data_IF_251362946080
#
_entry.id   IF_251362946080
#
_cell.length_a   1.000
_cell.length_b   1.000
_cell.length_c   1.000
_cell.angle_alpha   90.00
_cell.angle_beta   90.00
_cell.angle_gamma   90.00
#
_symmetry.space_group_name_H-M   'P 1'
#
loop_
_entity.id
_entity.type
_entity.pdbx_description
1 polymer ?
#
# COMPACT_ATOMS: atom_id res chain seq x y z
N UNK A 1 -2.06 18.80 30.28
CA UNK A 1 -1.39 17.37 30.03
C UNK A 1 -1.32 16.96 28.56
N UNK A 2 0.28 17.93 28.11
CA UNK A 2 0.53 17.36 26.61
C UNK A 2 2.06 16.89 27.35
N UNK A 3 1.97 15.61 25.85
CA UNK A 3 3.27 14.68 25.81
C UNK A 3 3.43 13.25 26.50
N UNK A 4 2.53 13.00 27.03
CA UNK A 4 2.52 11.06 28.03
C UNK A 4 3.31 10.52 26.66
N UNK A 5 1.81 10.53 25.53
CA UNK A 5 1.88 9.70 24.52
C UNK A 5 3.28 9.44 23.77
N UNK A 6 4.33 10.46 23.92
CA UNK A 6 5.69 10.17 22.89
C UNK A 6 6.42 9.03 23.30
N UNK A 7 6.22 9.10 24.46
CA UNK A 7 7.01 7.87 25.59
C UNK A 7 6.66 6.07 25.80
N UNK A 8 5.86 6.20 24.85
CA UNK A 8 5.37 4.43 24.20
C UNK A 8 6.24 4.01 23.56
N UNK A 9 6.71 3.04 24.15
CA UNK A 9 7.77 1.85 23.17
C UNK A 9 6.56 0.96 22.68
N UNK A 10 6.91 0.50 21.22
CA UNK A 10 6.24 -0.28 20.16
C UNK A 10 5.70 -1.54 21.10
N UNK A 11 5.00 -2.37 21.16
CA UNK A 11 5.37 -3.18 22.34
C UNK A 11 5.52 -4.51 21.22
N UNK A 12 5.01 -4.59 20.24
CA UNK A 12 5.99 -5.53 18.75
C UNK A 12 7.15 -5.47 18.90
N UNK A 13 7.99 -4.70 18.74
CA UNK A 13 9.05 -4.40 18.63
C UNK A 13 10.55 -3.92 19.05
N UNK A 14 9.91 -3.62 20.35
CA UNK A 14 10.28 -2.45 21.42
C UNK A 14 11.62 -1.83 21.33
N UNK A 15 11.96 -1.30 19.95
CA UNK A 15 13.26 -0.83 19.03
C UNK A 15 12.14 0.66 18.87
N UNK A 16 11.71 0.80 18.53
CA UNK A 16 10.47 2.12 18.13
C UNK A 16 9.82 2.72 18.72
N UNK A 17 9.63 4.10 18.72
CA UNK A 17 8.46 4.12 19.54
C UNK A 17 7.13 4.59 19.29
N UNK A 18 5.95 4.34 19.30
CA UNK A 18 4.34 4.68 18.97
C UNK A 18 4.40 5.81 18.06
N UNK A 19 3.95 5.88 17.12
CA UNK A 19 3.32 7.18 16.32
C UNK A 19 2.39 8.04 17.05
N UNK A 20 2.06 9.31 16.53
CA UNK A 20 0.99 9.97 17.88
C UNK A 20 -0.29 9.68 16.95
N UNK A 21 -1.01 9.56 17.71
CA UNK A 21 -2.43 9.35 17.75
C UNK A 21 -3.21 10.41 16.47
N UNK A 22 -3.55 9.40 15.06
CA UNK A 22 -3.58 10.38 14.32
C UNK A 22 -5.12 9.75 13.64
N UNK A 23 -6.07 10.87 13.17
CA UNK A 23 -7.22 10.47 12.71
C UNK A 23 -7.09 9.72 11.47
N UNK A 24 -8.13 8.94 11.49
CA UNK A 24 -8.06 7.61 9.77
C UNK A 24 -9.20 8.89 8.93
N UNK A 25 -8.28 9.44 7.96
CA UNK A 25 -9.46 9.88 6.82
C UNK A 25 -10.38 9.15 6.01
N UNK A 26 -10.20 7.99 6.11
CA UNK A 26 -11.19 6.76 6.08
C UNK A 26 -10.68 6.38 4.27
N UNK A 27 -9.54 6.60 3.64
CA UNK A 27 -8.76 6.03 2.70
C UNK A 27 -8.91 5.00 2.05
N UNK A 28 -8.87 3.86 3.23
CA UNK A 28 -8.77 2.58 3.12
C UNK A 28 -10.17 1.54 3.38
N UNK A 29 -11.05 2.44 4.58
CA UNK A 29 -12.07 2.25 5.42
C UNK A 29 -12.54 3.23 5.47
N UNK A 30 -13.73 3.88 4.46
CA UNK A 30 -14.68 4.85 5.07
C UNK A 30 -15.53 4.80 6.38
N UNK A 31 -15.98 3.28 6.90
CA UNK A 31 -16.37 3.23 8.63
C UNK A 31 -15.35 3.61 9.50
N UNK A 32 -14.20 3.79 9.05
CA UNK A 32 -13.25 4.58 10.21
C UNK A 32 -12.81 6.09 10.28
N UNK A 33 -13.49 6.68 9.08
CA UNK A 33 -13.41 8.05 8.69
C UNK A 33 -13.75 8.75 10.25
N UNK A 34 -12.84 9.37 10.82
CA UNK A 34 -12.38 10.30 12.03
C UNK A 34 -12.10 9.67 13.42
N UNK A 35 -11.70 7.88 13.50
CA UNK A 35 -11.37 7.66 14.25
C UNK A 35 -9.78 7.93 14.48
N UNK A 36 -9.35 7.65 15.79
CA UNK A 36 -8.04 7.78 15.55
C UNK A 36 -7.35 6.29 15.67
N UNK A 37 -5.70 6.53 15.31
CA UNK A 37 -5.12 4.88 15.65
C UNK A 37 -3.99 5.49 16.00
N UNK A 38 -3.12 4.78 16.67
CA UNK A 38 -1.40 4.70 16.14
C UNK A 38 -0.78 3.33 16.14
N UNK A 39 0.35 3.74 15.50
CA UNK A 39 1.07 2.52 14.81
C UNK A 39 3.00 2.60 14.56
N UNK A 40 3.55 1.18 15.21
CA UNK A 40 4.72 1.52 14.88
C UNK A 40 5.08 2.26 13.72
N UNK A 41 6.11 3.19 13.72
CA UNK A 41 6.73 4.14 12.65
C UNK A 41 7.61 3.08 11.42
N UNK A 42 7.41 1.69 11.77
CA UNK A 42 7.89 0.78 10.72
C UNK A 42 6.55 0.20 10.28
N UNK A 43 5.64 0.19 10.60
CA UNK A 43 4.60 -0.25 10.09
C UNK A 43 3.86 0.62 8.57
N UNK A 44 4.29 -0.12 7.77
CA UNK A 44 4.05 -0.21 6.20
C UNK A 44 2.76 -0.35 5.94
N UNK A 45 1.69 -0.03 5.74
CA UNK A 45 0.42 -0.47 5.24
C UNK A 45 0.24 -1.66 4.11
N UNK A 46 -0.51 -2.70 4.02
CA UNK A 46 -0.26 -3.09 2.68
C UNK A 46 0.88 -3.55 2.81
N UNK A 47 2.12 -3.66 3.26
CA UNK A 47 3.63 -4.32 3.37
C UNK A 47 3.88 -5.37 4.03
N UNK A 48 3.20 -7.19 3.36
CA UNK A 48 3.39 -8.03 4.34
C UNK A 48 5.64 -8.36 4.88
N UNK A 49 6.07 -7.30 4.07
CA UNK A 49 7.26 -7.62 4.41
C UNK A 49 7.82 -6.41 5.25
N UNK A 50 6.66 -5.37 5.93
CA UNK A 50 6.75 -4.40 7.13
C UNK A 50 7.65 -5.34 8.27
N UNK A 51 8.69 -4.84 8.57
CA UNK A 51 9.50 -5.21 9.98
C UNK A 51 8.43 -5.16 11.48
N UNK A 52 7.41 -4.82 11.40
CA UNK A 52 6.86 -4.56 12.66
C UNK A 52 5.51 -4.01 11.85
N UNK A 53 4.18 -4.89 12.60
CA UNK A 53 2.65 -4.97 12.12
C UNK A 53 1.49 -4.34 13.03
N UNK A 54 2.59 -3.91 14.12
CA UNK A 54 1.74 -2.80 15.62
C UNK A 54 0.87 -1.81 15.00
N UNK A 55 -0.53 -1.86 15.31
CA UNK A 55 -1.64 -0.91 15.06
C UNK A 55 -2.64 -1.35 16.12
N UNK A 56 -2.58 0.31 16.23
CA UNK A 56 -3.86 0.39 17.35
C UNK A 56 -4.96 0.92 17.26
N UNK A 57 -6.22 0.89 17.46
CA UNK A 57 -7.73 1.91 17.23
C UNK A 57 -7.58 2.33 18.88
N UNK A 58 -7.44 3.79 18.82
CA UNK A 58 -7.36 4.37 20.43
C UNK A 58 -8.56 5.33 20.54
N UNK A 59 -10.04 4.24 20.81
CA UNK A 59 -10.76 5.11 20.87
C UNK A 59 -10.93 5.60 21.78
N UNK A 60 -10.01 5.54 22.99
CA UNK A 60 -9.86 6.32 24.37
C UNK A 60 -9.54 7.93 24.45
N UNK A 61 -9.17 8.20 22.80
CA UNK A 61 -8.77 9.50 22.92
C UNK A 61 -10.00 10.15 21.65
N UNK A 62 -10.29 11.28 22.39
CA UNK A 62 -10.77 12.21 21.57
C UNK A 62 -10.13 12.30 20.17
N UNK A 63 -10.05 12.98 19.26
CA UNK A 63 -9.68 13.17 18.11
C UNK A 63 -8.55 14.21 18.30
N UNK A 64 -7.64 14.26 17.90
CA UNK A 64 -7.19 15.98 18.39
C UNK A 64 -7.60 17.05 17.99
N UNK A 65 -8.12 18.41 18.84
CA UNK A 65 -8.35 19.68 18.26
C UNK A 65 -8.07 20.01 17.37
N UNK A 66 -6.69 19.20 16.93
CA UNK A 66 -6.16 19.99 15.12
C UNK A 66 -6.98 19.61 14.00
N UNK A 67 -8.06 18.85 13.84
CA UNK A 67 -8.69 18.58 13.17
C UNK A 67 -9.84 19.84 12.71
N UNK A 68 -9.96 20.86 13.41
CA UNK A 68 -10.85 21.87 13.30
C UNK A 68 -10.19 23.23 12.62
N UNK A 69 -8.68 23.50 12.99
CA UNK A 69 -8.00 24.33 12.36
C UNK A 69 -8.06 24.77 10.70
N UNK A 70 -8.98 24.96 9.89
CA UNK A 70 -9.01 24.99 8.69
C UNK A 70 -7.68 25.28 8.81
N UNK A 71 -6.65 24.95 7.57
CA UNK A 71 -5.58 25.08 7.53
C UNK A 71 -4.85 26.41 6.61
N UNK A 72 -4.51 27.05 7.25
CA UNK A 72 -4.13 28.52 6.43
C UNK A 72 -3.50 28.43 5.27
N UNK A 73 -4.05 28.61 3.83
CA UNK A 73 -3.40 28.01 2.86
C UNK A 73 -2.47 28.95 2.53
N UNK A 74 -1.58 28.25 2.91
CA UNK A 74 -0.09 28.34 2.53
C UNK A 74 0.11 28.77 0.53
N UNK A 75 0.82 29.39 0.13
CA UNK A 75 0.87 29.66 -1.11
C UNK A 75 1.74 28.65 -1.45
N UNK A 76 0.95 27.84 -2.27
CA UNK A 76 1.80 26.42 -2.66
C UNK A 76 1.19 24.93 -2.51
N UNK A 77 -0.33 25.17 -1.57
CA UNK A 77 -1.40 24.42 -0.95
C UNK A 77 -0.62 23.38 -0.29
N UNK A 78 0.23 23.01 0.67
CA UNK A 78 0.45 22.35 1.14
C UNK A 78 0.27 22.58 2.61
N UNK A 79 -0.51 21.91 3.23
CA UNK A 79 -0.60 22.04 5.04
C UNK A 79 0.25 22.11 5.89
N UNK A 80 0.47 23.05 6.53
CA UNK A 80 2.09 23.39 7.59
C UNK A 80 1.70 23.14 9.19
N UNK A 81 1.71 21.29 9.57
CA UNK A 81 1.08 21.49 10.72
C UNK A 81 2.62 21.98 11.84
N UNK A 82 2.42 22.93 12.72
CA UNK A 82 3.05 23.42 13.56
C UNK A 82 3.99 22.10 14.42
N UNK A 83 5.70 22.63 14.34
CA UNK A 83 6.24 22.31 15.52
C UNK A 83 5.87 21.99 16.99
N UNK A 84 5.63 20.93 17.70
CA UNK A 84 5.32 21.14 19.05
C UNK A 84 6.46 20.27 19.92
N UNK A 85 8.12 20.74 18.90
CA UNK A 85 8.79 20.96 20.63
C UNK A 85 9.12 22.01 21.02
N UNK A 86 9.19 21.66 22.61
CA UNK A 86 9.06 23.04 23.59
C UNK A 86 10.03 24.40 22.77
N UNK A 87 11.05 23.96 22.48
CA UNK A 87 12.00 25.34 21.16
C UNK A 87 11.31 26.13 20.63
N UNK A 88 9.94 25.30 19.52
CA UNK A 88 9.26 25.65 18.69
C UNK A 88 8.31 26.48 19.29
N UNK A 89 7.40 25.57 20.41
CA UNK A 89 6.37 26.05 21.00
C UNK A 89 6.60 27.85 22.05
N UNK A 90 8.23 28.08 22.40
CA UNK A 90 8.57 29.14 22.78
C UNK A 90 9.09 30.10 21.87
N UNK A 91 8.66 30.00 20.85
CA UNK A 91 9.17 30.72 19.64
C UNK A 91 7.59 31.66 19.11
N UNK A 92 8.17 32.84 18.98
CA UNK A 92 6.74 33.88 18.34
C UNK A 92 5.94 33.09 17.31
N UNK A 93 6.77 32.17 16.45
CA UNK A 93 6.11 31.46 15.24
C UNK A 93 6.66 30.16 15.21
N UNK A 94 6.05 29.03 15.81
CA UNK A 94 6.37 27.71 15.31
C UNK A 94 6.60 27.15 13.82
N UNK A 95 7.57 26.75 13.93
CA UNK A 95 8.21 25.95 12.40
C UNK A 95 7.48 24.63 12.19
N UNK A 96 7.70 24.70 10.75
CA UNK A 96 6.29 23.70 10.02
C UNK A 96 7.36 22.67 10.62
N UNK A 97 6.82 21.41 11.10
CA UNK A 97 6.42 20.28 10.73
C UNK A 97 7.02 19.69 9.69
N UNK A 98 8.43 18.62 9.43
CA UNK A 98 8.40 18.12 8.65
C UNK A 98 7.57 16.53 8.46
N UNK A 99 6.57 16.35 8.01
CA UNK A 99 5.57 15.25 7.50
C UNK A 99 6.49 13.65 7.60
N UNK A 100 7.67 13.73 7.02
CA UNK A 100 8.57 12.40 6.80
C UNK A 100 9.10 12.62 8.27
N UNK A 101 9.35 13.61 9.05
CA UNK A 101 10.10 13.27 10.51
C UNK A 101 9.33 12.45 11.29
N UNK A 102 9.50 11.22 11.75
CA UNK A 102 9.72 10.32 12.18
C UNK A 102 9.42 10.73 13.66
N UNK A 103 9.83 11.62 14.86
CA UNK A 103 9.77 12.71 15.56
C UNK A 103 8.77 13.78 15.15
N UNK A 104 8.18 13.57 14.58
CA UNK A 104 7.20 14.85 14.36
C UNK A 104 7.76 16.28 14.73
N UNK A 105 8.97 16.67 14.23
CA UNK A 105 9.50 17.77 14.63
C UNK A 105 9.85 18.41 13.24
N UNK A 106 10.71 19.90 13.69
CA UNK A 106 10.62 20.26 12.17
C UNK A 106 12.16 19.94 12.60
N UNK A 107 13.45 20.51 11.12
CA UNK A 107 14.51 20.26 10.99
C UNK A 107 15.43 20.66 11.94
N UNK A 108 15.19 21.49 12.59
CA UNK A 108 16.18 22.13 13.60
C UNK A 108 16.21 21.46 14.89
N UNK A 109 14.47 21.14 15.36
CA UNK A 109 14.07 20.68 16.66
C UNK A 109 14.82 19.07 16.69
N UNK A 110 14.69 18.36 15.15
CA UNK A 110 14.78 17.37 14.87
C UNK A 110 16.54 17.17 14.82
N UNK A 111 16.74 17.87 14.82
CA UNK A 111 18.97 17.73 14.92
C UNK A 111 19.01 18.39 16.24
N UNK A 112 18.64 18.68 17.01
CA UNK A 112 18.69 19.26 18.39
C UNK A 112 18.45 18.51 19.50
N UNK A 113 17.50 17.25 19.48
CA UNK A 113 16.48 16.45 19.58
C UNK A 113 17.23 14.94 20.16
N UNK A 114 18.63 15.19 19.75
CA UNK A 114 19.34 14.04 19.35
C UNK A 114 18.84 12.32 19.42
N UNK A 115 17.94 12.53 18.95
CA UNK A 115 17.10 11.29 18.49
C UNK A 115 17.41 11.16 17.24
N UNK A 116 17.73 9.61 16.59
CA UNK A 116 17.97 9.21 15.10
C UNK A 116 16.72 9.50 14.37
N UNK A 117 16.65 10.48 13.61
CA UNK A 117 15.77 10.45 12.71
C UNK A 117 16.36 10.21 11.30
N UNK A 118 15.48 9.06 10.15
CA UNK A 118 15.82 8.29 9.13
C UNK A 118 15.61 9.41 8.00
N UNK A 119 15.50 10.81 8.01
CA UNK A 119 15.08 11.66 7.08
C UNK A 119 16.31 12.53 6.78
N UNK A 120 17.00 12.41 5.33
CA UNK A 120 18.02 12.68 4.95
C UNK A 120 18.62 14.04 5.09
N UNK A 121 17.92 14.91 5.43
CA UNK A 121 18.13 16.28 5.50
C UNK A 121 18.11 16.54 7.08
N UNK A 122 17.73 15.42 8.06
CA UNK A 122 17.35 15.61 9.47
C UNK A 122 18.70 15.08 10.02
N UNK A 123 19.55 14.65 9.71
CA UNK A 123 20.64 13.23 10.56
C UNK A 123 21.97 14.54 10.08
N UNK A 124 22.46 15.03 11.17
CA UNK A 124 23.73 15.38 11.03
C UNK A 124 24.76 14.74 11.10
N UNK A 125 24.97 13.75 11.06
CA UNK A 125 26.08 12.68 11.00
C UNK A 125 26.00 12.10 9.42
N UNK A 126 24.96 12.48 8.33
CA UNK A 126 25.23 12.10 7.20
C UNK A 126 25.99 13.20 6.22
N UNK A 127 27.37 12.73 6.18
CA UNK A 127 27.52 13.88 5.71
C UNK A 127 27.59 13.29 3.87
N UNK A 128 27.60 14.39 3.07
CA UNK A 128 26.93 14.40 2.14
C UNK A 128 28.39 13.68 1.27
N UNK A 129 27.20 12.40 0.04
CA UNK A 129 28.77 11.61 -0.56
C UNK A 129 29.06 12.10 -1.62
N UNK A 130 29.43 13.75 -1.59
CA UNK A 130 29.67 14.20 -2.91
C UNK A 130 31.56 14.76 -2.29
N UNK A 131 31.95 14.62 -1.14
CA UNK A 131 33.20 14.52 -1.08
C UNK A 131 34.39 14.02 -0.75
N UNK A 132 34.06 12.00 -1.28
CA UNK A 132 35.05 11.32 -1.74
C UNK A 132 36.29 11.85 -2.68
N UNK A 133 37.45 12.24 -2.45
CA UNK A 133 38.15 12.55 -3.53
C UNK A 133 38.35 10.90 -3.63
N UNK A 134 38.70 10.79 -5.19
CA UNK A 134 39.41 9.54 -5.51
C UNK A 134 40.80 9.36 -4.97
N UNK A 135 41.09 7.94 -4.32
CA UNK A 135 42.54 8.10 -3.56
C UNK A 135 43.37 7.44 -4.76
N UNK A 136 44.50 8.18 -5.11
CA UNK A 136 44.98 7.23 -6.30
C UNK A 136 45.55 5.93 -5.52
N UNK A 137 45.25 4.88 -6.72
CA UNK A 137 45.73 3.72 -6.84
C UNK A 137 46.79 3.65 -6.55
N UNK A 138 48.27 2.74 -5.79
CA UNK A 138 49.19 2.17 -5.71
C UNK A 138 48.90 1.36 -5.30
N UNK A 139 49.33 0.15 -6.54
CA UNK A 139 49.76 -1.07 -6.93
C UNK A 139 50.78 -1.74 -5.97
N UNK A 140 50.53 -2.20 -4.43
CA UNK A 140 51.81 -2.62 -3.84
C UNK A 140 51.17 -4.27 -3.10
N UNK A 141 51.88 -5.31 -4.17
CA UNK A 141 51.92 -6.85 -3.44
C UNK A 141 51.88 -7.18 -1.96
N UNK A 142 50.89 -7.94 -1.71
CA UNK A 142 50.99 -8.29 0.14
C UNK A 142 52.77 -8.90 -0.12
N UNK A 143 53.34 -9.02 1.49
CA UNK A 143 52.70 -10.20 2.51
C UNK A 143 52.83 -9.40 3.99
N UNK A 144 52.54 -10.24 4.93
CA UNK A 144 53.05 -10.85 6.26
C UNK A 144 52.15 -9.40 7.31
N UNK A 145 51.91 -10.05 8.36
CA UNK A 145 52.36 -9.75 9.73
C UNK A 145 51.89 -8.17 10.21
N UNK A 146 50.27 -8.44 10.08
CA UNK A 146 49.77 -7.58 11.39
C UNK A 146 50.07 -7.99 12.96
N UNK A 147 50.97 -7.89 13.78
CA UNK A 147 50.81 -7.75 14.90
C UNK A 147 51.17 -6.91 15.80
N UNK A 148 49.77 -6.21 16.04
CA UNK A 148 49.53 -4.63 16.98
C UNK A 148 48.72 -5.20 18.60
N UNK A 149 48.94 -4.77 19.53
CA UNK A 149 49.01 -5.26 21.26
C UNK A 149 47.22 -5.12 20.98
N UNK A 150 46.46 -4.74 20.17
CA UNK A 150 44.85 -4.27 20.05
C UNK A 150 44.10 -5.52 19.27
N UNK A 151 44.87 -6.53 18.59
CA UNK A 151 44.71 -8.11 17.95
C UNK A 151 44.42 -9.10 19.16
N UNK A 152 45.06 -9.24 20.34
CA UNK A 152 44.31 -10.10 21.10
C UNK A 152 43.35 -10.22 21.95
N UNK A 153 42.99 -8.63 22.08
CA UNK A 153 41.83 -8.53 22.99
C UNK A 153 40.40 -9.30 23.03
N UNK A 154 40.01 -8.94 21.62
CA UNK A 154 38.69 -10.32 20.86
C UNK A 154 39.12 -11.82 20.97
N UNK A 155 38.77 -11.72 22.74
CA UNK A 155 39.01 -13.04 23.12
C UNK A 155 38.38 -14.57 22.34
N UNK A 156 39.18 -15.55 22.79
CA UNK A 156 38.78 -17.02 22.57
C UNK A 156 37.54 -17.47 22.95
N UNK A 157 36.52 -16.62 23.34
CA UNK A 157 35.14 -16.72 23.81
C UNK A 157 34.43 -16.45 22.66
N UNK A 158 34.63 -15.65 21.65
CA UNK A 158 33.96 -15.11 20.37
C UNK A 158 34.56 -16.15 19.39
N UNK A 159 35.43 -16.72 19.25
CA UNK A 159 36.00 -17.67 18.69
C UNK A 159 35.20 -19.23 18.33
N UNK A 160 34.72 -19.48 20.03
CA UNK A 160 34.02 -20.43 20.28
C UNK A 160 32.01 -20.25 20.01
N UNK A 161 32.20 -18.90 20.09
CA UNK A 161 30.57 -18.61 19.96
C UNK A 161 30.66 -18.74 18.31
N UNK A 162 31.38 -18.07 17.31
CA UNK A 162 31.13 -18.70 16.09
C UNK A 162 31.56 -20.06 15.98
N UNK A 163 32.00 -21.10 16.48
CA UNK A 163 32.70 -22.33 16.51
C UNK A 163 31.04 -23.10 16.61
N UNK A 164 30.29 -22.79 17.87
CA UNK A 164 28.82 -22.91 18.55
C UNK A 164 27.85 -22.68 17.70
N UNK A 165 27.77 -21.43 16.58
CA UNK A 165 26.60 -21.15 16.19
C UNK A 165 26.86 -22.31 15.00
N UNK A 166 25.48 -23.19 14.67
CA UNK A 166 25.09 -23.77 14.23
C UNK A 166 24.60 -22.51 12.73
N UNK A 167 25.70 -22.58 11.77
CA UNK A 167 25.40 -22.02 10.59
C UNK A 167 23.72 -23.03 9.91
N UNK A 168 22.99 -23.37 10.58
CA UNK A 168 21.99 -24.14 9.89
C UNK A 168 20.52 -23.01 9.33
N UNK A 169 21.11 -21.81 10.01
CA UNK A 169 20.16 -20.86 9.26
C UNK A 169 20.78 -20.03 7.61
N UNK A 170 21.63 -21.09 7.19
CA UNK A 170 21.66 -20.62 5.66
C UNK A 170 20.99 -21.37 4.58
N UNK A 171 20.17 -22.32 4.95
CA UNK A 171 19.35 -23.16 4.48
C UNK A 171 18.06 -22.47 3.90
N UNK A 172 17.78 -21.46 4.85
CA UNK A 172 16.39 -20.44 4.44
C UNK A 172 16.41 -19.63 3.38
N UNK A 173 17.53 -19.19 2.53
CA UNK A 173 17.66 -18.89 1.18
C UNK A 173 17.93 -19.24 0.00
N UNK A 174 18.08 -21.03 0.54
CA UNK A 174 17.82 -21.57 -0.46
C UNK A 174 16.15 -21.81 -0.92
N UNK A 175 15.80 -21.78 0.03
CA UNK A 175 14.29 -22.37 -0.01
C UNK A 175 13.36 -21.33 -0.72
N UNK A 176 13.67 -19.82 -0.13
CA UNK A 176 13.24 -18.58 -0.71
C UNK A 176 13.62 -18.41 -1.86
N UNK A 177 15.28 -18.58 -2.44
CA UNK A 177 15.27 -18.65 -3.50
C UNK A 177 14.59 -19.53 -4.90
N UNK A 178 14.55 -20.84 -4.07
CA UNK A 178 13.75 -21.70 -4.77
C UNK A 178 12.33 -21.43 -4.62
N UNK A 179 11.29 -21.23 -4.03
CA UNK A 179 10.17 -20.28 -3.90
C UNK A 179 9.97 -19.56 -4.77
N UNK A 180 10.74 -18.28 -5.04
CA UNK A 180 10.87 -17.34 -6.00
C UNK A 180 11.21 -18.21 -7.55
N UNK A 181 11.57 -19.26 -7.30
CA UNK A 181 12.14 -19.51 -8.78
C UNK A 181 11.32 -20.31 -9.22
N UNK A 182 10.22 -21.16 -8.47
CA UNK A 182 8.62 -21.63 -8.30
C UNK A 182 7.89 -20.36 -8.35
N UNK A 183 8.02 -19.00 -8.08
CA UNK A 183 7.37 -18.31 -8.50
C UNK A 183 6.92 -17.45 -9.67
N UNK A 184 8.54 -17.58 -9.99
CA UNK A 184 8.58 -17.02 -12.01
C UNK A 184 7.39 -17.92 -12.88
N UNK A 185 6.64 -18.89 -11.97
CA UNK A 185 5.46 -19.39 -12.95
C UNK A 185 4.22 -17.95 -13.15
N UNK A 186 3.64 -17.46 -12.69
CA UNK A 186 2.71 -16.48 -12.24
C UNK A 186 2.49 -15.79 -13.52
N UNK A 187 1.56 -16.25 -13.77
CA UNK A 187 0.62 -15.91 -15.72
C UNK A 187 -0.44 -14.85 -14.70
N UNK A 188 -0.38 -13.34 -15.88
CA UNK A 188 -1.55 -12.67 -15.67
C UNK A 188 -2.28 -12.72 -16.98
N UNK A 189 -3.79 -12.85 -16.61
CA UNK A 189 -4.84 -12.93 -18.00
C UNK A 189 -4.96 -11.23 -18.74
N UNK A 190 -4.50 -10.30 -19.85
CA UNK A 190 -4.59 -9.59 -19.98
C UNK A 190 -5.82 -9.82 -21.10
N UNK A 191 -7.00 -8.91 -21.08
CA UNK A 191 -8.03 -8.40 -22.17
C UNK A 191 -7.71 -6.78 -22.20
N UNK A 192 -7.46 -6.72 -23.78
CA UNK A 192 -6.95 -5.43 -24.27
C UNK A 192 -8.30 -5.27 -25.15
N UNK A 193 -7.98 -3.90 -25.36
CA UNK A 193 -9.04 -3.59 -26.14
C UNK A 193 -7.97 -2.62 -27.31
N UNK A 194 -8.11 -3.21 -28.68
CA UNK A 194 -7.34 -2.15 -29.68
C UNK A 194 -7.70 -0.93 -30.22
N UNK A 195 -9.49 -1.30 -30.26
CA UNK A 195 -10.22 -0.53 -31.26
C UNK A 195 -11.68 -0.67 -30.46
N UNK A 196 -12.64 0.78 -30.86
CA UNK A 196 -13.92 0.93 -30.32
C UNK A 196 -14.29 -0.09 -31.00
N UNK A 197 -15.45 -0.87 -30.39
CA UNK A 197 -16.29 -1.28 -30.18
C UNK A 197 -16.13 -2.90 -31.11
N UNK A 198 -14.56 -3.82 -30.60
CA UNK A 198 -14.10 -4.72 -31.31
C UNK A 198 -13.93 -5.86 -29.69
N UNK A 199 -13.98 -6.81 -29.72
CA UNK A 199 -13.63 -7.75 -28.94
C UNK A 199 -12.09 -7.35 -28.51
N UNK A 200 -12.31 -7.69 -26.91
CA UNK A 200 -11.02 -7.79 -26.69
C UNK A 200 -9.53 -9.29 -27.16
N UNK A 201 -8.63 -8.57 -27.18
CA UNK A 201 -7.89 -9.73 -27.18
C UNK A 201 -7.29 -10.44 -26.02
N UNK A 202 -7.41 -11.62 -25.93
CA UNK A 202 -6.92 -12.13 -24.27
C UNK A 202 -5.61 -13.47 -24.66
N UNK A 203 -5.01 -12.75 -23.93
CA UNK A 203 -3.52 -13.72 -23.65
C UNK A 203 -3.00 -13.78 -22.38
N UNK A 204 -2.40 -15.04 -22.09
CA UNK A 204 -1.91 -14.95 -20.62
C UNK A 204 -0.36 -14.30 -20.95
N UNK A 205 0.17 -14.28 -20.19
CA UNK A 205 1.55 -12.90 -19.70
C UNK A 205 2.29 -13.91 -18.52
N UNK A 206 3.47 -13.83 -18.48
CA UNK A 206 4.26 -15.04 -17.91
C UNK A 206 4.95 -13.57 -16.93
N UNK A 207 4.68 -13.30 -16.16
CA UNK A 207 4.91 -12.17 -14.66
C UNK A 207 6.67 -12.52 -14.23
N UNK A 208 7.97 -12.04 -14.84
CA UNK A 208 9.20 -11.48 -14.81
C UNK A 208 9.22 -10.85 -13.72
N UNK A 209 8.32 -9.66 -12.80
CA UNK A 209 8.99 -8.92 -12.17
C UNK A 209 7.90 -8.64 -11.27
N UNK A 210 7.25 -10.12 -10.46
CA UNK A 210 6.48 -9.93 -9.83
C UNK A 210 6.86 -9.32 -8.39
N UNK A 211 6.04 -8.74 -7.63
CA UNK A 211 4.52 -8.64 -7.49
C UNK A 211 4.21 -7.48 -8.36
N UNK A 212 4.93 -6.75 -9.25
CA UNK A 212 4.76 -5.62 -10.41
C UNK A 212 4.88 -6.46 -11.75
N UNK A 213 3.79 -5.59 -12.46
CA UNK A 213 3.23 -5.61 -13.70
C UNK A 213 3.57 -4.32 -14.82
N UNK A 214 3.92 -3.93 -15.39
CA UNK A 214 4.03 -2.79 -16.56
C UNK A 214 4.27 -3.40 -18.08
N UNK A 215 3.22 -2.85 -18.84
CA UNK A 215 3.23 -3.84 -19.87
C UNK A 215 4.38 -3.65 -20.83
N UNK A 216 5.04 -2.13 -21.01
CA UNK A 216 6.45 -2.19 -21.34
C UNK A 216 7.30 -2.98 -21.43
N UNK A 217 7.49 -4.16 -20.24
CA UNK A 217 8.54 -4.63 -19.68
C UNK A 217 7.64 -5.90 -20.17
N UNK A 218 7.14 -6.33 -21.25
CA UNK A 218 6.46 -7.47 -21.76
C UNK A 218 6.54 -7.22 -23.50
N UNK A 219 7.16 -7.65 -23.78
CA UNK A 219 7.39 -7.73 -25.70
C UNK A 219 6.35 -8.45 -26.13
N UNK A 220 5.57 -9.54 -25.88
CA UNK A 220 4.41 -10.58 -26.08
C UNK A 220 2.99 -9.67 -25.82
N UNK A 221 2.97 -8.48 -25.43
CA UNK A 221 2.06 -7.52 -25.23
C UNK A 221 1.79 -6.67 -26.40
N UNK A 222 3.56 -5.94 -27.19
CA UNK A 222 3.52 -5.35 -27.84
C UNK A 222 3.38 -6.20 -29.72
N UNK A 223 3.90 -7.57 -29.55
CA UNK A 223 3.92 -8.39 -30.15
C UNK A 223 2.04 -8.45 -30.53
N UNK A 224 1.40 -8.81 -29.64
CA UNK A 224 0.08 -9.65 -30.03
C UNK A 224 -0.95 -7.91 -30.18
N UNK A 225 -0.48 -6.73 -29.84
CA UNK A 225 -0.94 -5.40 -29.78
C UNK A 225 -0.83 -5.09 -31.25
N UNK A 226 0.49 -5.05 -32.03
CA UNK A 226 0.90 -4.37 -32.97
C UNK A 226 1.31 -2.94 -33.05
N UNK A 227 1.33 -2.57 -31.40
CA UNK A 227 1.23 -1.31 -31.35
C UNK A 227 2.64 -1.16 -30.31
N UNK A 228 3.65 -0.69 -30.77
CA UNK A 228 4.73 -0.08 -29.58
C UNK A 228 4.23 0.43 -28.35
N UNK A 229 3.85 -0.43 -27.35
CA UNK A 229 3.93 -0.14 -25.52
C UNK A 229 4.43 1.43 -25.23
N UNK A 230 4.01 2.37 -25.94
CA UNK A 230 4.26 4.13 -24.95
C UNK A 230 3.56 4.44 -23.80
N UNK A 231 2.27 4.05 -24.22
CA UNK A 231 1.25 4.55 -23.27
C UNK A 231 -0.27 3.32 -23.25
N UNK A 232 -0.64 3.00 -22.35
CA UNK A 232 -2.11 2.58 -22.19
C UNK A 232 -2.66 2.53 -20.98
N UNK A 233 -3.92 2.52 -21.20
CA UNK A 233 -5.21 2.75 -19.72
C UNK A 233 -5.39 1.77 -19.14
N UNK A 234 -5.24 1.69 -17.66
CA UNK A 234 -5.59 0.59 -16.58
C UNK A 234 -6.79 1.07 -16.38
N UNK A 235 -8.05 -0.21 -16.53
CA UNK A 235 -9.08 0.03 -15.55
C UNK A 235 -9.27 -0.83 -14.02
N UNK A 236 -8.50 0.33 -13.44
CA UNK A 236 -8.26 -0.10 -11.66
C UNK A 236 -9.87 -1.06 -11.07
N UNK A 237 -9.77 -2.24 -11.26
CA UNK A 237 -10.85 -3.23 -11.15
C UNK A 237 -10.83 -3.25 -9.63
N UNK A 238 -10.01 -2.34 -8.88
CA UNK A 238 -9.58 -2.49 -7.19
C UNK A 238 -10.37 -1.73 -6.69
N UNK A 239 -9.96 -0.57 -7.55
CA UNK A 239 -10.60 0.83 -6.71
C UNK A 239 -12.13 0.67 -7.16
N UNK A 240 -12.55 0.18 -8.58
CA UNK A 240 -13.61 0.09 -9.05
C UNK A 240 -14.28 -1.18 -9.80
N UNK A 241 -14.74 -2.20 -8.74
CA UNK A 241 -15.26 -3.50 -9.24
C UNK A 241 -16.01 -3.93 -10.22
N UNK A 242 -16.02 -4.42 -11.46
CA UNK A 242 -16.68 -4.49 -12.60
C UNK A 242 -18.09 -4.28 -12.22
N UNK A 243 -18.41 -5.21 -10.92
CA UNK A 243 -19.93 -5.34 -10.34
C UNK A 243 -21.04 -3.96 -10.01
N UNK A 244 -19.96 -3.00 -9.87
CA UNK A 244 -20.78 -1.91 -9.62
C UNK A 244 -21.52 -1.47 -10.72
N UNK A 245 -23.24 -1.66 -9.74
CA UNK A 245 -24.50 -1.61 -10.24
C UNK A 245 -25.04 -0.10 -10.52
N UNK A 246 -24.01 0.81 -10.17
CA UNK A 246 -24.47 2.47 -9.98
C UNK A 246 -23.66 2.74 -11.30
N UNK A 247 -24.14 3.46 -12.38
CA UNK A 247 -23.58 4.12 -13.74
C UNK A 247 -22.68 5.32 -13.52
N UNK A 248 -21.73 5.10 -12.31
CA UNK A 248 -20.62 5.70 -12.88
C UNK A 248 -19.71 5.26 -13.70
N UNK A 249 -19.22 6.28 -14.49
CA UNK A 249 -18.00 6.26 -15.68
C UNK A 249 -17.00 4.91 -15.25
N UNK A 250 -16.76 4.13 -15.68
CA UNK A 250 -15.73 2.85 -15.54
C UNK A 250 -14.41 3.96 -15.47
N UNK A 251 -13.86 4.45 -14.04
CA UNK A 251 -12.47 5.47 -14.44
C UNK A 251 -11.40 4.62 -14.96
N UNK A 252 -11.00 5.09 -16.35
CA UNK A 252 -9.31 4.40 -16.98
C UNK A 252 -8.68 5.10 -16.14
N UNK A 253 -7.61 4.73 -15.33
CA UNK A 253 -6.30 5.28 -14.82
C UNK A 253 -4.98 5.17 -15.78
N UNK A 254 -4.68 6.16 -16.41
CA UNK A 254 -3.20 6.45 -17.36
C UNK A 254 -2.22 6.11 -16.28
N UNK A 255 -1.60 5.22 -16.14
CA UNK A 255 -0.87 4.74 -15.28
C UNK A 255 0.64 4.74 -16.07
N UNK A 256 1.75 5.56 -15.42
CA UNK A 256 3.34 5.79 -15.74
C UNK A 256 3.68 4.43 -14.91
N UNK A 257 3.44 4.29 -13.60
CA UNK A 257 3.73 3.17 -12.76
C UNK A 257 3.51 2.11 -13.11
N UNK A 258 4.53 0.95 -12.75
CA UNK A 258 4.10 -0.47 -12.69
C UNK A 258 3.03 -0.80 -11.53
N UNK A 259 1.70 -1.54 -11.67
CA UNK A 259 1.07 -2.03 -10.89
C UNK A 259 1.17 -3.52 -10.34
N UNK A 260 0.42 -3.37 -8.68
CA UNK A 260 0.76 -3.83 -8.21
C UNK A 260 -0.25 -5.60 -8.68
N UNK A 261 0.07 -6.96 -9.20
CA UNK A 261 -0.54 -8.05 -9.76
C UNK A 261 -0.49 -9.31 -8.59
N UNK A 262 -1.90 -9.91 -8.30
CA UNK A 262 -1.89 -11.24 -7.78
C UNK A 262 -1.83 -12.37 -8.92
N UNK A 263 -1.21 -13.43 -8.29
CA UNK A 263 -1.84 -14.52 -9.74
C UNK A 263 -2.84 -14.65 -10.16
N UNK A 264 -2.57 -15.19 -11.24
CA UNK A 264 -4.00 -15.50 -12.33
C UNK A 264 -4.87 -14.48 -12.33
N UNK A 265 -4.78 -13.22 -11.87
CA UNK A 265 -5.58 -11.92 -12.25
C UNK A 265 -5.23 -11.66 -13.23
N UNK A 266 -6.96 -10.79 -13.80
CA UNK A 266 -7.45 -10.50 -15.02
C UNK A 266 -7.09 -8.83 -14.79
N UNK A 267 -5.85 -8.40 -16.01
CA UNK A 267 -5.53 -7.18 -16.33
C UNK A 267 -6.83 -6.97 -17.40
N UNK A 268 -7.65 -5.32 -17.19
CA UNK A 268 -8.06 -4.82 -18.41
C UNK A 268 -7.64 -3.77 -18.97
N UNK A 269 -7.08 -3.92 -20.22
CA UNK A 269 -6.16 -2.17 -20.74
C UNK A 269 -7.12 -2.09 -22.09
N UNK A 270 -6.48 -0.55 -22.42
CA UNK A 270 -6.81 -0.66 -23.77
C UNK A 270 -5.71 0.67 -23.99
N UNK A 271 -5.87 1.27 -25.43
CA UNK A 271 -5.17 1.99 -25.80
C UNK A 271 -6.13 3.25 -25.64
N UNK A 272 -5.44 4.47 -25.12
CA UNK A 272 -6.05 5.70 -25.36
C UNK A 272 -7.37 6.52 -25.97
N UNK A 273 -7.10 5.83 -27.28
CA UNK A 273 -8.60 6.12 -28.64
C UNK A 273 -9.59 5.78 -27.90
N UNK A 274 -9.26 4.64 -27.54
CA UNK A 274 -10.55 3.27 -27.39
C UNK A 274 -12.18 3.51 -26.18
N UNK A 275 -12.70 4.06 -26.15
CA UNK A 275 -13.70 4.49 -25.31
C UNK A 275 -15.01 3.81 -25.01
N UNK A 276 -14.92 2.63 -25.90
CA UNK A 276 -16.28 1.59 -26.03
C UNK A 276 -15.82 0.39 -25.91
N UNK A 277 -16.10 -0.46 -24.48
CA UNK A 277 -15.58 -1.40 -24.50
C UNK A 277 -16.60 -2.86 -24.81
N UNK A 278 -16.79 -3.78 -25.51
CA UNK A 278 -17.44 -4.91 -26.11
C UNK A 278 -17.01 -5.99 -24.80
N UNK A 279 -17.78 -6.58 -24.16
CA UNK A 279 -17.32 -7.87 -23.28
C UNK A 279 -16.82 -7.46 -22.01
N UNK A 280 -16.34 -6.25 -21.58
CA UNK A 280 -16.21 -5.60 -20.37
C UNK A 280 -16.49 -6.70 -18.91
N UNK A 281 -18.13 -6.24 -19.39
CA UNK A 281 -18.91 -7.10 -18.05
C UNK A 281 -18.86 -8.48 -18.86
N UNK A 282 -18.57 -9.47 -17.63
CA UNK A 282 -18.83 -11.02 -18.39
C UNK A 282 -20.70 -10.73 -18.89
N UNK A 283 -21.09 -10.98 -19.78
CA UNK A 283 -22.42 -11.67 -19.81
C UNK A 283 -22.80 -12.59 -18.41
N UNK A 284 -23.58 -12.44 -17.77
CA UNK A 284 -24.12 -12.66 -17.00
C UNK A 284 -24.13 -14.67 -17.15
N UNK A 285 -23.40 -15.66 -16.98
CA UNK A 285 -23.38 -16.83 -17.52
C UNK A 285 -24.68 -17.10 -17.98
N UNK A 286 -24.99 -16.88 -19.60
CA UNK A 286 -26.68 -16.81 -19.66
C UNK A 286 -27.53 -17.72 -19.20
N UNK A 287 -28.50 -17.78 -18.32
CA UNK A 287 -29.23 -18.70 -17.74
C UNK A 287 -29.63 -19.84 -18.47
N UNK A 288 -29.11 -20.78 -18.48
CA UNK A 288 -29.48 -22.07 -18.80
C UNK A 288 -30.68 -21.65 -19.72
N UNK A 289 -30.73 -21.85 -21.15
CA UNK A 289 -31.91 -21.96 -21.66
C UNK A 289 -32.66 -22.79 -20.94
N UNK A 290 -34.35 -22.18 -20.22
CA UNK A 290 -35.09 -23.28 -19.64
C UNK A 290 -34.95 -24.25 -20.10
N UNK A 291 -34.45 -25.14 -20.19
CA UNK A 291 -35.36 -26.63 -20.37
C UNK A 291 -36.97 -26.78 -21.21
N UNK A 292 -36.82 -27.17 -22.31
CA UNK A 292 -37.76 -27.07 -22.69
C UNK A 292 -38.86 -27.90 -21.91
N UNK A 293 -40.20 -27.26 -21.26
CA UNK A 293 -41.03 -27.52 -20.17
C UNK A 293 -41.02 -29.34 -21.03
N UNK A 294 -41.39 -30.75 -20.08
CA UNK A 294 -41.85 -31.60 -20.41
C UNK A 294 -43.23 -31.95 -20.31
N UNK A 295 -43.81 -31.53 -21.84
CA UNK A 295 -45.52 -32.00 -22.14
C UNK A 295 -45.46 -33.26 -21.30
N UNK A 296 -46.20 -32.77 -19.94
CA UNK A 296 -46.89 -33.88 -19.28
C UNK A 296 -48.50 -33.54 -19.10
N UNK A 297 -49.45 -34.58 -19.44
CA UNK A 297 -50.60 -34.77 -18.84
C UNK A 297 -50.92 -33.49 -17.58
N UNK A 298 -51.80 -32.61 -17.75
CA UNK A 298 -52.85 -32.55 -16.77
C UNK A 298 -53.04 -33.43 -15.96
N UNK A 299 -53.20 -33.38 -14.59
CA UNK A 299 -53.31 -34.23 -13.43
C UNK A 299 -54.07 -33.07 -12.58
N UNK A 300 -55.17 -32.49 -12.27
CA UNK A 300 -56.12 -32.18 -11.27
C UNK A 300 -55.53 -31.15 -9.75
N UNK A 301 -56.67 -30.63 -9.29
CA UNK A 301 -56.33 -29.13 -8.20
C UNK A 301 -55.88 -29.80 -7.28
N UNK A 302 -55.06 -29.53 -6.51
CA UNK A 302 -54.95 -29.38 -5.04
C UNK A 302 -55.24 -28.27 -4.09
N UNK A 303 -55.70 -28.02 -2.94
CA UNK A 303 -56.40 -27.08 -2.39
C UNK A 303 -55.46 -25.95 -1.84
N UNK A 304 -56.22 -24.79 -2.36
CA UNK A 304 -55.60 -23.33 -1.66
C UNK A 304 -55.33 -23.34 -0.18
N UNK A 305 -54.44 -23.35 0.14
CA UNK A 305 -54.08 -22.74 1.80
C UNK A 305 -54.04 -21.24 1.96
N UNK A 306 -54.83 -20.88 2.94
CA UNK A 306 -55.33 -19.82 2.96
C UNK A 306 -53.52 -18.69 3.52
N UNK A 307 -53.68 -17.84 2.88
CA UNK A 307 -53.09 -16.26 2.55
C UNK A 307 -53.16 -15.61 4.33
N UNK A 308 -51.64 -15.53 4.94
CA UNK A 308 -51.40 -14.81 5.91
C UNK A 308 -51.08 -13.55 5.37
N UNK A 309 -51.82 -12.52 6.43
CA UNK A 309 -51.67 -10.86 6.04
C UNK A 309 -50.66 -10.47 6.28
N UNK A 310 -50.08 -9.70 5.37
CA UNK A 310 -48.74 -9.28 5.60
C UNK A 310 -48.57 -7.48 6.49
N UNK A 311 -48.04 -7.27 7.33
CA UNK A 311 -48.26 -6.35 8.28
C UNK A 311 -47.89 -4.73 7.84
N UNK A 312 -48.76 -4.25 7.49
CA UNK A 312 -48.98 -2.73 6.60
C UNK A 312 -47.27 -1.62 7.34
N UNK A 313 -47.14 -1.44 6.16
CA UNK A 313 -45.60 -0.62 6.46
C UNK A 313 -46.50 0.84 7.32
N UNK A 314 -45.82 1.22 8.15
CA UNK A 314 -46.65 2.85 9.14
C UNK A 314 -45.52 3.46 8.40
N UNK A 315 -46.19 4.41 7.40
CA UNK A 315 -45.85 5.73 7.12
C UNK A 315 -45.30 6.73 8.10
N UNK A 316 -44.05 6.84 8.40
CA UNK A 316 -44.11 7.73 9.10
C UNK A 316 -43.69 9.51 8.40
N UNK A 317 -44.72 10.00 8.35
CA UNK A 317 -44.91 11.06 7.57
C UNK A 317 -43.97 12.10 8.70
N UNK A 318 -42.93 13.11 8.42
CA UNK A 318 -42.29 13.96 9.63
C UNK A 318 -42.34 15.83 8.10
N UNK A 319 -42.56 16.16 9.03
CA UNK A 319 -42.16 17.42 8.64
C UNK A 319 -43.93 18.50 8.74
N UNK A 320 -43.59 19.94 8.82
CA UNK A 320 -42.36 20.75 9.26
C UNK A 320 -42.47 21.34 10.49
N UNK A 321 -41.22 22.01 11.32
CA UNK A 321 -41.37 23.08 12.45
C UNK A 321 -41.75 24.07 11.28
N UNK A 322 -42.87 24.99 12.15
CA UNK A 322 -42.84 26.34 11.94
C UNK A 322 -42.44 26.99 12.86
N UNK A 323 -41.93 28.06 12.66
CA UNK A 323 -41.42 29.51 13.64
C UNK A 323 -40.46 29.31 14.49
#
# INVERSE_FOLDING_TARGET
>A
MANQFSQERCPTCQEHFITRPTKCAGKFTVANLGRVYQKCPQHIFNDPTSPCDFFLWRDDLSPPPWGDVEPEESPGGRRRIPCTSARCLSAAKPRALRQDCSQSFCKECCVASSLICRVKDHNPNILPSSLILPSPSTAVAGPAGFSGPYATMIAPAYAEKIATNNFAIALSSRTQTEAYRMESQHTVKVKFWVKNNERPLIFNVPVTSYPFFHPKDYEVITTRVGLPCTSYDFLDTVAHPLDSTAGDEDEWITTSMPTRVKPDMTLYMRTPDVNTFLGLRSESPRKRPLSPAPDGPRSSPSPSLPSTPSPKKRVRSKEPVFV
#
